data_IF_960882980285
#
_entry.id   IF_960882980285
#
_cell.length_a   1.000
_cell.length_b   1.000
_cell.length_c   1.000
_cell.angle_alpha   90.00
_cell.angle_beta   90.00
_cell.angle_gamma   90.00
#
_symmetry.space_group_name_H-M   'P 1'
#
loop_
_entity.id
_entity.type
_entity.pdbx_description
1 polymer ?
#
# COMPACT_ATOMS: atom_id res chain seq x y z
N UNK A 1 -18.65 -43.39 -24.82
CA UNK A 1 -17.29 -43.05 -25.68
C UNK A 1 -17.16 -41.30 -26.40
N UNK A 2 -16.07 -40.64 -25.69
CA UNK A 2 -16.02 -39.31 -26.06
C UNK A 2 -15.77 -39.12 -27.46
N UNK A 3 -16.46 -38.46 -28.39
CA UNK A 3 -15.70 -38.67 -29.70
C UNK A 3 -14.57 -37.89 -29.62
N UNK A 4 -13.79 -38.25 -31.37
CA UNK A 4 -12.38 -37.78 -31.72
C UNK A 4 -12.62 -36.11 -31.52
N UNK A 5 -13.78 -35.49 -31.90
CA UNK A 5 -13.90 -33.88 -31.87
C UNK A 5 -13.54 -33.88 -30.75
N UNK A 6 -14.35 -33.78 -29.42
CA UNK A 6 -14.11 -33.64 -28.30
C UNK A 6 -12.29 -33.60 -27.75
N UNK A 7 -11.70 -34.59 -28.08
CA UNK A 7 -10.30 -34.90 -27.80
C UNK A 7 -9.57 -33.69 -28.31
N UNK A 8 -9.86 -33.20 -29.63
CA UNK A 8 -9.20 -32.10 -30.53
C UNK A 8 -9.48 -30.77 -30.00
N UNK A 9 -10.47 -30.38 -29.33
CA UNK A 9 -11.02 -29.01 -29.23
C UNK A 9 -10.27 -28.91 -27.51
N UNK A 10 -9.33 -29.71 -26.90
CA UNK A 10 -9.37 -29.59 -25.59
C UNK A 10 -8.09 -28.72 -25.26
N UNK A 11 -7.09 -28.48 -26.79
CA UNK A 11 -5.83 -27.48 -26.61
C UNK A 11 -6.40 -26.38 -27.46
N UNK A 12 -7.50 -26.06 -27.56
CA UNK A 12 -7.54 -25.17 -28.54
C UNK A 12 -8.78 -23.83 -27.32
N UNK A 13 -9.00 -24.21 -26.21
CA UNK A 13 -9.62 -23.88 -25.30
C UNK A 13 -8.29 -23.05 -24.52
N UNK A 14 -9.01 -21.86 -24.27
CA UNK A 14 -7.97 -21.08 -23.91
C UNK A 14 -7.05 -21.22 -22.05
N UNK A 15 -6.32 -21.66 -21.89
CA UNK A 15 -6.06 -22.18 -20.90
C UNK A 15 -6.90 -21.00 -19.54
N UNK A 16 -6.98 -22.06 -18.28
CA UNK A 16 -8.34 -21.04 -17.68
C UNK A 16 -7.02 -19.71 -17.17
N UNK A 17 -7.96 -18.57 -17.36
CA UNK A 17 -7.36 -17.50 -16.97
C UNK A 17 -6.63 -17.82 -15.34
N UNK A 18 -5.29 -17.67 -15.20
CA UNK A 18 -5.31 -17.71 -13.29
C UNK A 18 -5.73 -17.14 -12.91
N UNK A 19 -6.88 -17.27 -12.06
CA UNK A 19 -7.57 -16.35 -10.98
C UNK A 19 -6.70 -16.33 -9.89
N UNK A 20 -6.12 -15.32 -9.97
CA UNK A 20 -5.25 -15.05 -8.72
C UNK A 20 -6.35 -14.90 -7.56
N UNK A 21 -5.87 -14.96 -5.61
CA UNK A 21 -6.59 -14.83 -4.93
C UNK A 21 -6.75 -13.16 -4.91
N UNK A 22 -8.22 -12.78 -4.62
CA UNK A 22 -8.20 -11.62 -4.45
C UNK A 22 -7.39 -11.02 -3.73
N UNK A 23 -7.35 -9.32 -3.71
CA UNK A 23 -6.39 -8.73 -2.96
C UNK A 23 -6.36 -8.54 -1.54
N UNK A 24 -7.37 -8.41 -1.32
CA UNK A 24 -7.84 -8.72 0.76
C UNK A 24 -7.47 -10.17 0.90
N UNK A 25 -7.30 -11.51 0.13
CA UNK A 25 -6.80 -12.70 0.72
C UNK A 25 -5.64 -12.92 0.17
N UNK A 26 -4.71 -12.12 -0.29
CA UNK A 26 -3.48 -12.46 -0.16
C UNK A 26 -2.58 -11.51 1.08
N UNK A 27 -3.64 -10.48 1.32
CA UNK A 27 -3.21 -9.64 2.56
C UNK A 27 -3.43 -9.92 3.63
N UNK A 28 -4.72 -10.63 4.06
CA UNK A 28 -5.20 -10.80 4.98
C UNK A 28 -3.76 -12.88 5.25
N UNK A 29 -3.86 -13.18 4.44
CA UNK A 29 -2.62 -14.73 4.74
C UNK A 29 -1.46 -14.31 4.79
N UNK A 30 -0.81 -12.72 5.02
CA UNK A 30 0.32 -12.27 4.89
C UNK A 30 0.61 -11.42 6.14
N UNK A 31 -0.35 -11.50 6.79
CA UNK A 31 -0.63 -10.87 8.41
C UNK A 31 -0.84 -9.22 8.02
N UNK A 32 -1.15 -8.49 7.02
CA UNK A 32 -1.90 -7.45 6.55
C UNK A 32 -2.76 -6.48 8.09
N UNK A 33 -2.90 -5.66 8.28
CA UNK A 33 -3.38 -4.86 8.96
C UNK A 33 -5.20 -5.55 8.55
N UNK A 34 -6.09 -5.36 9.75
CA UNK A 34 -7.50 -5.94 9.64
C UNK A 34 -8.42 -4.74 8.67
N UNK A 35 -7.57 -3.46 9.17
CA UNK A 35 -7.88 -2.04 8.24
C UNK A 35 -7.79 -1.79 6.80
N UNK A 36 -6.64 -2.54 6.34
CA UNK A 36 -6.15 -2.37 5.03
C UNK A 36 -7.02 -3.75 4.25
N UNK A 37 -6.82 -4.91 5.06
CA UNK A 37 -8.12 -6.17 4.48
C UNK A 37 -9.41 -6.08 4.35
N UNK A 38 -9.95 -5.13 5.33
CA UNK A 38 -11.73 -4.58 4.85
C UNK A 38 -11.70 -3.44 4.25
N UNK A 39 -10.59 -2.49 3.80
CA UNK A 39 -10.47 -1.80 2.76
C UNK A 39 -10.35 -2.16 0.97
N UNK A 40 -9.69 -3.44 1.24
CA UNK A 40 -9.10 -3.98 0.46
C UNK A 40 -10.39 -5.03 -0.69
N UNK A 41 -11.10 -5.53 0.31
CA UNK A 41 -12.31 -6.26 0.43
C UNK A 41 -13.23 -5.87 -0.86
N UNK A 42 -13.68 -4.92 -0.82
CA UNK A 42 -15.17 -4.78 -2.17
C UNK A 42 -14.46 -4.43 -3.57
N UNK A 43 -12.64 -4.48 -3.81
CA UNK A 43 -12.35 -5.12 -5.12
C UNK A 43 -11.84 -6.12 -5.70
N UNK A 44 -12.33 -6.87 -5.14
CA UNK A 44 -11.95 -8.06 -5.17
C UNK A 44 -10.78 -8.57 -5.95
N UNK A 45 -11.09 -9.20 -7.40
CA UNK A 45 -9.96 -9.29 -8.11
C UNK A 45 -9.48 -8.01 -8.93
N UNK A 46 -9.83 -6.87 -8.68
CA UNK A 46 -9.88 -5.78 -9.10
C UNK A 46 -8.59 -4.77 -8.81
N UNK A 47 -7.11 -5.27 -8.86
CA UNK A 47 -5.95 -4.85 -8.52
C UNK A 47 -5.72 -3.58 -8.95
N UNK A 48 -6.08 -2.85 -10.25
CA UNK A 48 -5.72 -1.63 -10.87
C UNK A 48 -6.60 -0.38 -10.39
N UNK A 49 -8.02 -1.01 -10.05
CA UNK A 49 -8.86 -0.05 -9.01
C UNK A 49 -8.28 0.02 -7.56
N UNK A 50 -8.05 -0.94 -6.97
CA UNK A 50 -7.53 -1.41 -5.45
C UNK A 50 -6.36 -0.38 -5.25
N UNK A 51 -5.52 -0.62 -6.55
CA UNK A 51 -3.66 0.59 -6.59
C UNK A 51 -4.42 1.87 -6.62
N UNK A 52 -5.29 2.23 -7.67
CA UNK A 52 -5.67 3.42 -8.02
C UNK A 52 -6.78 4.20 -6.97
N UNK A 53 -7.23 3.36 -5.94
CA UNK A 53 -8.21 3.94 -4.93
C UNK A 53 -7.61 4.09 -3.62
N UNK A 54 -6.53 3.55 -3.30
CA UNK A 54 -5.48 3.61 -2.22
C UNK A 54 -5.37 5.07 -1.97
N UNK A 55 -6.11 5.44 -0.55
CA UNK A 55 -6.03 6.92 -0.57
C UNK A 55 -4.73 7.18 0.36
N UNK A 56 -4.20 6.39 1.64
CA UNK A 56 -3.33 6.01 2.25
C UNK A 56 -1.66 5.80 1.57
N UNK A 57 -0.65 6.57 1.76
CA UNK A 57 0.72 6.24 1.49
C UNK A 57 1.47 5.10 2.21
N UNK A 58 0.83 4.96 3.49
CA UNK A 58 1.54 3.79 4.13
C UNK A 58 0.87 2.28 3.77
N UNK A 59 -0.50 2.31 3.34
CA UNK A 59 -1.12 1.44 2.69
C UNK A 59 -0.46 0.74 1.50
N UNK A 60 -0.26 1.87 1.01
CA UNK A 60 0.31 1.12 -0.88
C UNK A 60 2.01 0.55 -0.44
N UNK A 61 2.69 0.87 0.71
CA UNK A 61 3.69 0.24 0.93
C UNK A 61 3.59 -0.70 2.29
N UNK A 62 2.96 -0.70 2.85
CA UNK A 62 2.22 -2.50 3.77
C UNK A 62 1.89 -3.11 2.36
N UNK A 63 1.21 -3.07 1.30
CA UNK A 63 0.47 -3.95 0.10
C UNK A 63 1.49 -4.46 -0.69
N UNK A 64 2.92 -3.61 -0.42
CA UNK A 64 3.86 -3.53 -1.55
C UNK A 64 5.06 -4.62 -0.69
N UNK A 65 5.14 -4.46 0.12
CA UNK A 65 5.90 -5.22 1.43
C UNK A 65 5.39 -6.70 1.20
N UNK A 66 4.11 -6.80 1.84
CA UNK A 66 3.57 -8.20 1.93
C UNK A 66 3.21 -8.89 0.78
N UNK A 67 2.98 -8.36 -0.45
CA UNK A 67 3.32 -9.12 -1.67
C UNK A 67 4.37 -9.94 -1.91
N UNK A 68 5.57 -8.70 -1.61
CA UNK A 68 7.01 -9.32 -2.00
C UNK A 68 7.88 -8.69 -3.09
N UNK A 69 6.97 -7.18 -3.51
CA UNK A 69 7.88 -6.65 -3.89
C UNK A 69 9.38 -6.38 -3.02
N UNK A 70 10.46 -6.17 -3.77
CA UNK A 70 11.82 -5.86 -3.22
C UNK A 70 11.76 -5.18 -2.52
N UNK A 71 12.66 -5.13 -0.85
CA UNK A 71 12.49 -4.11 0.06
C UNK A 71 13.20 -3.03 -0.44
N UNK A 72 13.87 -3.25 -1.70
CA UNK A 72 14.94 -2.27 -1.89
C UNK A 72 14.23 -0.97 -2.81
N UNK A 73 13.31 -1.49 -3.40
CA UNK A 73 11.94 -0.54 -3.92
C UNK A 73 10.98 -0.07 -3.06
N UNK A 74 10.97 -0.83 -1.90
CA UNK A 74 9.99 -0.20 -0.98
C UNK A 74 11.07 1.10 -0.01
N UNK A 75 12.08 0.37 0.26
CA UNK A 75 13.35 1.48 0.26
C UNK A 75 13.09 3.11 0.00
N UNK A 76 12.89 2.69 -1.72
CA UNK A 76 13.34 3.77 -2.30
C UNK A 76 12.18 4.31 -2.43
N UNK A 77 10.87 3.83 -2.35
CA UNK A 77 9.87 4.84 -1.91
C UNK A 77 9.94 5.86 -0.62
N UNK A 78 10.45 5.13 0.27
CA UNK A 78 10.52 5.72 1.63
C UNK A 78 11.46 7.14 1.48
N UNK A 79 12.43 6.71 0.88
CA UNK A 79 13.43 7.56 0.42
C UNK A 79 13.36 8.91 -0.57
N UNK A 80 12.19 8.76 -0.60
CA UNK A 80 11.32 9.68 -1.65
C UNK A 80 10.27 10.18 -0.82
N UNK A 81 9.86 9.92 0.24
CA UNK A 81 8.78 10.35 0.73
C UNK A 81 9.51 11.01 2.34
N UNK A 82 10.92 10.63 2.25
CA UNK A 82 11.55 11.47 2.64
C UNK A 82 12.47 12.39 1.87
N UNK A 83 13.15 13.33 2.16
CA UNK A 83 13.41 14.50 0.76
C UNK A 83 12.46 15.38 0.69
N UNK A 84 10.91 14.87 0.76
CA UNK A 84 10.01 15.40 0.89
C UNK A 84 9.58 15.71 2.17
N UNK A 85 10.40 15.23 2.99
CA UNK A 85 10.66 16.04 4.81
C UNK A 85 11.69 14.99 5.24
N UNK A 86 11.53 14.95 6.39
CA UNK A 86 12.93 14.34 7.68
C UNK A 86 12.04 13.74 8.45
N UNK A 87 12.08 12.69 7.88
CA UNK A 87 11.66 11.44 9.04
C UNK A 87 12.96 10.97 9.61
N UNK A 88 12.32 10.89 11.11
CA UNK A 88 13.68 9.84 12.17
C UNK A 88 13.38 8.74 11.82
N UNK A 89 11.99 7.77 12.10
CA UNK A 89 11.74 6.71 12.39
C UNK A 89 12.68 6.14 10.67
N UNK A 90 11.93 5.95 9.39
CA UNK A 90 13.03 5.71 8.32
C UNK A 90 14.60 5.62 8.37
N UNK A 91 14.82 6.73 9.10
CA UNK A 91 16.52 6.99 8.71
C UNK A 91 17.04 6.09 9.90
N UNK A 92 16.66 5.69 11.06
CA UNK A 92 16.84 4.51 12.22
C UNK A 92 17.09 3.16 11.15
N UNK A 93 15.48 2.94 10.61
CA UNK A 93 15.37 1.69 9.88
C UNK A 93 16.28 1.66 8.54
N UNK A 94 16.43 2.42 7.63
CA UNK A 94 17.15 2.14 6.39
C UNK A 94 18.15 1.44 6.46
N UNK A 95 19.30 1.21 7.62
CA UNK A 95 21.02 0.48 7.74
C UNK A 95 20.17 -1.38 7.37
N UNK A 96 18.85 -0.79 7.70
CA UNK A 96 18.43 -2.84 7.84
C UNK A 96 18.02 -3.26 6.68
N UNK A 97 17.85 -2.88 5.56
CA UNK A 97 17.44 -2.78 3.90
C UNK A 97 18.20 -3.63 3.35
N UNK A 98 17.89 -5.08 3.40
CA UNK A 98 18.37 -6.55 2.80
C UNK A 98 18.52 -7.49 3.93
N UNK A 99 18.08 -6.86 5.07
CA UNK A 99 17.84 -7.91 5.73
C UNK A 99 16.75 -8.82 5.95
N UNK A 100 16.60 -10.60 6.00
CA UNK A 100 15.40 -10.96 5.52
C UNK A 100 14.23 -11.30 6.12
N UNK A 101 13.89 -10.63 7.60
CA UNK A 101 13.15 -10.58 8.34
C UNK A 101 12.45 -9.22 8.92
N UNK A 102 13.21 -8.04 7.89
CA UNK A 102 13.12 -6.85 8.60
C UNK A 102 11.96 -6.30 8.19
N UNK A 103 11.04 -7.12 7.54
CA UNK A 103 9.95 -6.89 6.93
C UNK A 103 8.72 -6.13 7.63
N UNK A 104 8.36 -6.57 8.83
CA UNK A 104 7.42 -5.71 9.73
C UNK A 104 7.80 -4.18 10.32
N UNK A 105 9.27 -4.18 10.80
CA UNK A 105 10.02 -3.01 10.66
C UNK A 105 10.20 -2.23 9.54
N UNK A 106 10.14 -2.30 8.60
CA UNK A 106 9.96 -1.79 7.11
C UNK A 106 8.56 -0.84 6.99
N UNK A 107 7.43 -1.88 7.66
CA UNK A 107 5.97 -1.55 7.13
C UNK A 107 5.49 -0.83 8.90
N UNK A 108 6.08 -1.16 9.94
CA UNK A 108 6.22 0.21 10.90
C UNK A 108 6.95 1.07 10.97
N UNK A 109 7.90 1.92 10.30
CA UNK A 109 8.94 2.53 9.72
C UNK A 109 8.50 3.06 8.84
N UNK A 110 7.57 2.90 7.88
CA UNK A 110 6.49 3.68 6.70
C UNK A 110 5.70 3.75 7.09
N UNK A 111 4.49 3.37 7.87
CA UNK A 111 3.51 4.08 8.88
C UNK A 111 3.72 5.44 9.78
N UNK A 112 4.90 5.05 10.55
CA UNK A 112 5.34 6.33 11.58
C UNK A 112 5.95 7.01 10.79
N UNK A 113 7.02 6.92 9.41
CA UNK A 113 7.06 8.10 7.93
C UNK A 113 6.20 8.89 7.84
N UNK A 114 5.10 8.23 7.34
CA UNK A 114 4.17 8.73 6.67
C UNK A 114 2.95 9.46 7.70
N UNK A 115 2.86 9.34 9.31
CA UNK A 115 2.29 9.66 9.97
C UNK A 115 3.09 11.08 10.38
N UNK A 116 4.42 10.97 10.78
CA UNK A 116 5.95 12.11 10.81
C UNK A 116 5.68 13.23 9.86
N UNK A 117 5.57 12.61 8.54
CA UNK A 117 5.47 13.65 7.83
C UNK A 117 3.57 14.74 7.19
N UNK A 118 2.47 13.47 7.50
CA UNK A 118 1.49 14.34 7.61
C UNK A 118 1.25 16.03 8.83
N UNK A 119 1.70 14.95 9.98
CA UNK A 119 1.86 15.79 11.71
C UNK A 119 2.84 17.35 11.21
N UNK A 120 3.98 16.85 10.63
CA UNK A 120 4.92 18.30 10.22
C UNK A 120 4.00 19.08 9.39
N UNK A 121 3.45 18.77 8.40
CA UNK A 121 2.91 20.21 7.82
C UNK A 121 2.02 21.13 8.44
N UNK A 122 1.96 22.31 8.12
CA UNK A 122 1.26 23.61 8.29
C UNK A 122 0.16 23.60 8.90
N UNK A 123 -0.46 22.72 8.03
CA UNK A 123 -2.26 23.08 7.62
C UNK A 123 -2.85 22.27 9.00
N UNK A 124 -1.73 20.74 8.70
CA UNK A 124 -2.81 19.77 9.62
C UNK A 124 -2.32 20.41 11.06
N UNK A 125 -1.24 20.59 11.30
CA UNK A 125 -0.64 21.03 12.76
C UNK A 125 -1.98 22.40 12.71
N UNK A 126 -2.30 22.96 12.23
CA UNK A 126 -2.59 24.21 12.83
C UNK A 126 -4.46 23.70 12.57
N UNK A 127 -4.77 23.01 11.61
CA UNK A 127 -6.37 22.12 12.17
C UNK A 127 -6.19 21.18 13.52
N UNK A 128 -5.52 20.64 13.82
CA UNK A 128 -5.33 19.99 15.33
C UNK A 128 -5.40 20.53 16.54
N UNK A 129 -4.64 21.82 15.90
CA UNK A 129 -4.71 22.79 17.16
C UNK A 129 -5.87 23.38 17.44
N UNK A 130 -6.58 24.03 15.61
CA UNK A 130 -7.75 24.63 16.46
C UNK A 130 -8.55 23.62 16.59
N UNK A 131 -8.64 22.32 16.84
CA UNK A 131 -9.68 21.56 17.06
C UNK A 131 -9.26 21.18 18.48
N UNK A 132 -8.53 21.52 18.98
CA UNK A 132 -8.18 21.57 20.89
C UNK A 132 -8.70 22.71 21.39
N UNK A 133 -9.11 23.77 21.15
CA UNK A 133 -9.37 25.10 21.39
C UNK A 133 -11.07 25.74 21.50
N UNK A 134 -11.55 24.79 20.83
CA UNK A 134 -12.55 25.19 20.03
C UNK A 134 -14.13 24.01 21.07
N UNK A 135 -15.08 24.78 21.31
CA UNK A 135 -16.30 24.17 22.18
C UNK A 135 -16.82 22.96 21.39
N UNK A 136 -17.46 22.01 22.31
CA UNK A 136 -17.69 20.98 21.21
C UNK A 136 -18.61 21.15 19.58
N UNK A 137 -19.26 22.44 20.07
CA UNK A 137 -20.35 22.47 18.38
C UNK A 137 -19.06 22.79 17.75
N UNK A 138 -18.39 23.69 17.88
CA UNK A 138 -17.47 24.02 16.27
C UNK A 138 -16.32 23.09 16.55
N UNK A 139 -16.28 22.02 17.48
CA UNK A 139 -15.41 20.63 17.02
C UNK A 139 -15.65 20.37 15.57
N UNK A 140 -16.76 19.89 15.51
CA UNK A 140 -17.32 19.13 15.00
C UNK A 140 -17.03 19.58 12.95
N UNK A 141 -17.13 21.03 13.20
CA UNK A 141 -16.42 21.59 11.64
C UNK A 141 -15.58 21.54 11.56
N UNK A 142 -14.05 21.88 12.83
CA UNK A 142 -12.48 21.97 12.55
C UNK A 142 -12.48 20.42 12.39
N UNK A 143 -12.80 19.54 13.21
CA UNK A 143 -12.41 18.14 12.47
C UNK A 143 -12.27 17.60 11.38
N UNK A 144 -13.88 18.08 10.62
CA UNK A 144 -14.01 17.54 8.93
C UNK A 144 -12.99 18.40 8.45
N UNK A 145 -12.37 19.87 8.38
CA UNK A 145 -11.65 20.17 8.06
C UNK A 145 -10.09 19.52 8.36
N UNK A 146 -9.80 19.32 9.48
CA UNK A 146 -8.48 18.30 9.84
C UNK A 146 -8.98 17.01 9.08
N UNK A 147 -9.85 16.53 9.11
CA UNK A 147 -9.63 15.16 8.35
C UNK A 147 -9.60 15.37 7.00
N UNK A 148 -10.15 16.48 6.42
CA UNK A 148 -9.94 16.28 5.07
C UNK A 148 -8.79 17.06 4.51
N UNK A 149 -8.13 17.89 5.01
CA UNK A 149 -6.41 18.12 5.29
C UNK A 149 -5.79 17.08 5.53
N UNK A 150 -5.78 16.20 6.25
CA UNK A 150 -5.22 15.07 6.58
C UNK A 150 -5.26 14.03 5.39
N UNK A 151 -6.57 13.86 4.39
CA UNK A 151 -6.93 13.07 3.65
C UNK A 151 -5.87 13.77 2.14
N UNK A 152 -6.08 14.80 2.50
CA UNK A 152 -5.42 15.71 1.34
C UNK A 152 -3.64 15.35 1.11
N UNK A 153 -3.37 15.10 2.65
CA UNK A 153 -1.49 15.61 2.20
C UNK A 153 -1.34 13.65 2.10
N UNK A 154 -2.39 13.05 2.67
CA UNK A 154 -2.16 11.08 2.22
C UNK A 154 -2.05 10.88 0.88
N UNK A 155 -3.12 11.35 0.07
CA UNK A 155 -3.48 11.13 -0.70
C UNK A 155 -1.92 11.50 -2.11
N UNK A 156 -1.47 12.66 -1.35
CA UNK A 156 -0.42 13.26 -2.11
C UNK A 156 0.58 12.48 -2.32
N UNK A 157 1.22 11.70 -0.61
CA UNK A 157 2.36 11.38 0.17
C UNK A 157 1.95 9.60 -1.02
N UNK A 158 0.36 9.34 -1.13
CA UNK A 158 0.03 8.00 -1.95
C UNK A 158 0.56 8.09 -3.71
N UNK A 159 0.77 9.49 -3.87
CA UNK A 159 1.10 9.62 -5.31
C UNK A 159 2.36 9.78 -5.31
N UNK A 160 3.23 9.98 -4.39
CA UNK A 160 4.64 9.77 -4.44
C UNK A 160 4.56 8.25 -4.54
N UNK A 161 4.43 7.22 -3.68
CA UNK A 161 4.39 5.94 -3.80
C UNK A 161 4.63 5.15 -5.17
N UNK A 162 3.11 5.71 -5.59
CA UNK A 162 2.77 4.84 -6.76
C UNK A 162 3.62 4.85 -8.09
N UNK A 163 4.61 6.40 -7.98
CA UNK A 163 5.64 6.60 -9.08
C UNK A 163 6.85 5.72 -9.00
N UNK A 164 7.32 4.88 -7.63
CA UNK A 164 8.04 4.26 -7.60
C UNK A 164 7.39 2.49 -7.68
N UNK A 165 6.13 2.21 -7.39
CA UNK A 165 6.50 1.37 -6.95
C UNK A 165 4.45 1.16 -8.04
N UNK A 166 4.79 0.24 -9.15
CA UNK A 166 3.76 0.14 -9.79
C UNK A 166 2.70 -0.97 -10.00
N UNK A 167 1.38 -0.42 -10.37
CA UNK A 167 0.50 -1.72 -10.07
C UNK A 167 1.26 -3.01 -11.41
N UNK A 168 1.87 -3.53 -11.99
CA UNK A 168 2.31 -4.08 -12.80
C UNK A 168 3.31 -4.86 -11.62
N UNK A 169 3.90 -4.13 -11.26
CA UNK A 169 4.92 -4.61 -10.08
C UNK A 169 4.28 -5.73 -9.08
N UNK A 170 2.92 -4.94 -8.32
CA UNK A 170 2.15 -5.60 -7.24
C UNK A 170 1.52 -6.80 -7.75
N UNK A 171 1.64 -6.78 -9.50
CA UNK A 171 0.65 -7.64 -9.94
C UNK A 171 1.59 -8.92 -10.26
N UNK A 172 2.73 -8.69 -10.60
CA UNK A 172 3.81 -9.77 -10.96
C UNK A 172 3.92 -10.26 -9.68
N UNK A 173 4.32 -9.55 -8.43
CA UNK A 173 4.24 -10.53 -7.45
C UNK A 173 3.21 -11.26 -7.20
N UNK A 174 2.04 -10.66 -7.24
CA UNK A 174 0.66 -11.72 -6.90
C UNK A 174 0.30 -13.29 -7.67
N UNK A 175 0.45 -12.63 -8.70
CA UNK A 175 1.10 -14.03 -10.08
C UNK A 175 1.70 -15.18 -10.20
N UNK A 176 3.01 -15.24 -8.74
CA UNK A 176 3.76 -15.88 -8.76
C UNK A 176 5.16 -15.79 -10.01
N UNK A 177 5.14 -15.13 -11.44
CA UNK A 177 5.71 -15.19 -11.76
C UNK A 177 6.47 -14.07 -11.54
N UNK A 178 7.37 -14.32 -10.38
CA UNK A 178 8.38 -13.50 -9.75
C UNK A 178 8.92 -13.87 -8.49
N UNK A 179 8.93 -15.46 -8.34
CA UNK A 179 10.00 -15.76 -7.59
C UNK A 179 11.36 -15.36 -7.72
N UNK A 180 12.01 -14.53 -6.97
CA UNK A 180 13.36 -13.91 -7.56
C UNK A 180 14.29 -14.57 -8.61
N UNK A 181 14.78 -14.10 -9.20
CA UNK A 181 15.60 -14.83 -10.87
C UNK A 181 17.06 -14.72 -9.98
N UNK A 182 17.10 -14.41 -8.51
CA UNK A 182 18.70 -14.68 -7.91
C UNK A 182 17.80 -15.54 -6.50
N UNK A 183 17.70 -17.02 -6.70
CA UNK A 183 17.81 -17.74 -5.65
C UNK A 183 19.15 -18.06 -6.27
#
# INVERSE_FOLDING_TARGET
MASLFERVTWWLRPPPEKRFDPLWIALRSRGASRELVRWAEPFGDDLDAAWAACPRAEWLIEIAARVGVSPIRVVAALDELSTHGTSRTFASARPLAGQADALELFVDAARATVSELVESRPEVRAAIDACRKLERAEHAAASQIADDTYAEAQRELASIVRRRIRADEIRVCLEGIGGHPYR
#
